data_IF_761769347117
#
_entry.id   IF_761769347117
#
_cell.length_a   1.000
_cell.length_b   1.000
_cell.length_c   1.000
_cell.angle_alpha   90.00
_cell.angle_beta   90.00
_cell.angle_gamma   90.00
#
_symmetry.space_group_name_H-M   'P 1'
#
loop_
_entity.id
_entity.type
_entity.pdbx_description
1 polymer ?
#
# COMPACT_ATOMS: atom_id res chain seq x y z
N UNK A 1 13.13 2.58 -19.25
CA UNK A 1 12.56 2.97 -18.32
C UNK A 1 12.50 1.83 -16.90
N UNK A 2 13.40 2.21 -16.26
CA UNK A 2 13.25 1.60 -14.86
C UNK A 2 11.69 0.90 -14.41
N UNK A 3 11.13 -0.05 -14.44
CA UNK A 3 9.91 -0.22 -13.68
C UNK A 3 9.82 0.30 -12.70
N UNK A 4 8.97 1.31 -12.39
CA UNK A 4 8.59 2.31 -10.94
C UNK A 4 7.43 1.03 -10.56
N UNK A 5 7.76 0.25 -9.46
CA UNK A 5 6.73 -0.04 -8.46
C UNK A 5 6.34 1.05 -7.99
N UNK A 6 4.87 0.99 -8.86
CA UNK A 6 3.87 2.11 -8.18
C UNK A 6 3.02 1.60 -7.06
N UNK A 7 3.75 0.59 -6.39
CA UNK A 7 2.52 0.36 -4.76
C UNK A 7 4.30 -0.50 -4.48
N UNK A 8 4.05 -0.52 -3.36
CA UNK A 8 5.14 -1.60 -2.49
C UNK A 8 4.55 -2.71 -1.98
N UNK A 9 5.12 -3.54 -1.50
CA UNK A 9 4.66 -4.88 -1.41
C UNK A 9 5.51 -5.39 0.42
N UNK A 10 4.69 -6.21 0.93
CA UNK A 10 5.88 -6.53 1.94
C UNK A 10 5.18 -8.24 2.05
N UNK A 11 6.62 -9.06 2.36
CA UNK A 11 5.85 -10.41 2.10
C UNK A 11 5.94 -10.92 3.71
N UNK A 12 4.86 -11.57 4.10
CA UNK A 12 4.37 -11.93 5.19
C UNK A 12 5.48 -12.57 6.31
N UNK A 13 6.19 -12.21 7.64
CA UNK A 13 6.22 -13.76 8.13
C UNK A 13 5.46 -14.39 9.01
N UNK A 14 5.85 -15.04 9.65
CA UNK A 14 5.22 -16.31 10.51
C UNK A 14 4.50 -15.71 11.69
N UNK A 15 3.11 -15.96 11.57
CA UNK A 15 1.99 -15.20 12.55
C UNK A 15 0.58 -15.51 12.56
N UNK A 16 -0.37 -14.61 13.17
CA UNK A 16 -1.86 -15.09 13.62
C UNK A 16 -2.35 -14.67 11.93
N UNK A 17 -1.57 -13.54 10.99
CA UNK A 17 -2.24 -12.98 9.86
C UNK A 17 -1.76 -13.75 8.86
N UNK A 18 -1.04 -15.00 8.93
CA UNK A 18 -0.89 -15.87 7.88
C UNK A 18 -2.21 -16.50 6.54
N UNK A 19 -1.64 -15.94 5.32
CA UNK A 19 -2.83 -16.05 4.23
C UNK A 19 -3.79 -15.41 4.32
N UNK A 20 -3.24 -14.01 4.73
CA UNK A 20 -4.54 -12.97 4.78
C UNK A 20 -3.97 -11.91 4.14
N UNK A 21 -4.58 -10.97 3.31
CA UNK A 21 -3.88 -9.79 2.73
C UNK A 21 -4.63 -8.65 3.06
N UNK A 22 -3.57 -7.79 2.89
CA UNK A 22 -4.07 -6.07 3.45
C UNK A 22 -3.83 -5.81 2.33
N UNK A 23 -4.43 -4.58 2.06
CA UNK A 23 -4.26 -3.38 1.18
C UNK A 23 -4.49 -2.43 1.80
N UNK A 24 -3.39 -1.45 2.11
CA UNK A 24 -3.49 -0.05 2.92
C UNK A 24 -3.40 1.26 1.60
N UNK A 25 -4.49 1.64 1.53
CA UNK A 25 -4.64 3.06 0.23
C UNK A 25 -3.97 4.33 1.09
N UNK A 26 -3.01 4.83 0.35
CA UNK A 26 -2.21 5.83 0.63
C UNK A 26 -3.16 7.22 -0.02
N UNK A 27 -2.99 8.26 0.19
CA UNK A 27 -3.35 9.57 -0.72
C UNK A 27 -4.72 10.36 0.30
N UNK A 28 -4.36 10.55 1.63
CA UNK A 28 -4.85 11.34 2.35
C UNK A 28 -4.36 12.38 2.53
N UNK A 29 -4.67 13.77 2.65
CA UNK A 29 -4.09 14.52 2.04
C UNK A 29 -3.00 15.44 3.46
N UNK A 30 -4.21 14.77 4.27
CA UNK A 30 -4.18 15.29 5.93
C UNK A 30 -3.12 15.08 6.31
N UNK A 31 -2.92 13.52 6.80
CA UNK A 31 -2.01 12.29 7.68
C UNK A 31 -0.87 11.92 7.12
N UNK A 32 -0.29 12.32 5.81
CA UNK A 32 0.46 11.79 5.15
C UNK A 32 0.88 10.08 5.03
N UNK A 33 -0.18 10.15 4.78
CA UNK A 33 -0.39 8.59 4.57
C UNK A 33 0.66 7.92 3.48
N UNK A 34 1.48 8.29 2.59
CA UNK A 34 2.11 7.90 1.71
C UNK A 34 3.99 7.49 2.84
N UNK A 35 3.93 7.89 4.01
CA UNK A 35 5.05 7.82 4.96
C UNK A 35 4.59 6.77 5.96
N UNK A 36 3.56 6.57 6.22
CA UNK A 36 2.87 5.72 7.66
C UNK A 36 2.53 4.28 7.16
N UNK A 37 1.78 4.34 6.22
CA UNK A 37 1.46 3.38 5.78
C UNK A 37 2.12 2.49 5.70
N UNK A 38 3.03 2.84 4.86
CA UNK A 38 4.24 1.62 4.37
C UNK A 38 5.06 1.17 5.74
N UNK A 39 5.70 2.11 6.98
CA UNK A 39 5.66 1.60 8.12
C UNK A 39 4.79 0.89 9.09
N UNK A 40 3.76 0.90 8.57
CA UNK A 40 2.41 -0.24 9.22
C UNK A 40 2.43 -1.04 8.84
N UNK A 41 2.28 -1.30 7.58
CA UNK A 41 2.20 -2.68 6.86
C UNK A 41 3.53 -3.56 6.79
N UNK A 42 5.05 -3.05 7.10
CA UNK A 42 5.99 -3.24 7.37
C UNK A 42 6.00 -4.25 8.66
N UNK A 43 5.11 -3.63 9.83
CA UNK A 43 5.35 -4.13 11.30
C UNK A 43 4.52 -4.84 11.14
N UNK A 44 2.99 -5.32 10.68
CA UNK A 44 2.07 -5.52 10.38
C UNK A 44 2.44 -7.52 9.73
N UNK A 45 3.39 -7.24 8.31
CA UNK A 45 3.88 -8.59 7.74
C UNK A 45 5.01 -9.07 8.81
N UNK A 46 5.85 -8.39 9.20
CA UNK A 46 7.31 -9.12 9.82
C UNK A 46 6.88 -9.20 11.44
N UNK A 47 5.55 -8.81 12.30
CA UNK A 47 5.41 -9.11 13.40
C UNK A 47 3.62 -9.78 13.79
N UNK A 48 3.02 -9.76 12.49
CA UNK A 48 2.11 -9.99 12.71
C UNK A 48 1.41 -11.32 11.62
N UNK A 49 2.15 -11.57 10.71
CA UNK A 49 2.21 -11.97 9.47
C UNK A 49 1.45 -12.13 8.43
N UNK A 50 0.77 -10.92 8.01
CA UNK A 50 0.05 -10.11 7.06
C UNK A 50 0.96 -10.08 5.73
N UNK A 51 0.20 -10.98 4.58
CA UNK A 51 0.75 -10.01 3.37
C UNK A 51 0.06 -9.03 3.07
N UNK A 52 1.16 -7.72 2.86
CA UNK A 52 0.69 -5.85 2.91
C UNK A 52 1.32 -5.53 1.29
N UNK A 53 -0.13 -4.64 1.02
CA UNK A 53 0.14 -3.77 -0.43
C UNK A 53 -0.31 -2.88 -0.32
N UNK A 54 0.50 -1.73 -0.34
CA UNK A 54 0.65 -0.51 -0.24
C UNK A 54 0.28 0.70 -1.21
N UNK A 55 -0.57 1.20 -1.31
CA UNK A 55 -1.02 1.75 -2.88
C UNK A 55 -0.98 3.58 -2.59
N UNK A 56 -0.49 4.27 -3.38
CA UNK A 56 -0.63 5.54 -3.52
C UNK A 56 -1.24 6.54 -4.59
N UNK A 57 -1.91 7.84 -4.46
CA UNK A 57 -1.87 8.69 -5.32
C UNK A 57 -0.74 9.52 -5.99
N UNK A 58 -0.83 9.25 -7.19
CA UNK A 58 -0.17 9.12 -8.11
C UNK A 58 -0.25 10.31 -9.19
N UNK A 59 0.54 11.57 -9.03
CA UNK A 59 0.40 12.24 -10.21
C UNK A 59 0.48 11.47 -11.60
N UNK A 60 -0.15 11.30 -12.51
CA UNK A 60 -0.17 10.65 -13.53
C UNK A 60 1.10 11.51 -14.85
N UNK A 61 1.21 12.62 -14.59
CA UNK A 61 2.30 13.32 -15.76
C UNK A 61 3.57 13.17 -15.14
N UNK A 62 3.76 13.45 -13.81
CA UNK A 62 5.24 13.14 -12.80
C UNK A 62 5.73 11.32 -12.43
N UNK A 63 4.27 11.04 -12.47
CA UNK A 63 4.76 9.45 -12.16
C UNK A 63 5.55 9.81 -10.44
N UNK A 64 5.07 10.98 -9.91
CA UNK A 64 5.25 10.84 -8.10
C UNK A 64 4.38 10.99 -7.44
N UNK A 65 4.46 10.56 -6.17
CA UNK A 65 3.72 10.52 -4.93
C UNK A 65 3.28 11.77 -4.89
N UNK A 66 1.76 11.87 -5.01
CA UNK A 66 1.03 13.17 -4.60
C UNK A 66 -0.04 12.91 -4.09
N UNK A 67 0.19 12.94 -2.96
CA UNK A 67 -1.06 12.84 -2.09
C UNK A 67 -2.45 13.79 -2.92
N UNK A 68 -2.58 14.93 -3.41
CA UNK A 68 -3.48 16.16 -3.72
C UNK A 68 -4.14 15.17 -4.67
N UNK A 69 -3.82 14.30 -5.36
CA UNK A 69 -3.87 13.33 -6.89
C UNK A 69 -5.30 12.59 -6.44
N UNK A 70 -6.74 13.15 -6.45
CA UNK A 70 -7.36 12.34 -6.23
C UNK A 70 -8.07 11.52 -7.03
N UNK A 71 -7.82 11.12 -7.91
CA UNK A 71 -8.25 10.54 -9.25
C UNK A 71 -7.33 9.11 -9.61
N UNK A 72 -6.10 9.43 -9.41
CA UNK A 72 -5.34 8.52 -9.97
C UNK A 72 -4.24 7.66 -8.98
N UNK A 73 -4.54 6.32 -8.12
CA UNK A 73 -4.23 5.06 -7.09
C UNK A 73 -3.71 4.19 -7.96
N UNK A 74 -2.59 4.05 -8.71
CA UNK A 74 -2.48 2.54 -9.38
C UNK A 74 -2.44 1.27 -8.22
N UNK A 75 -2.40 0.41 -8.89
CA UNK A 75 -2.65 -0.95 -7.86
C UNK A 75 -3.99 -1.08 -7.14
N UNK A 76 -4.74 -0.26 -7.19
CA UNK A 76 -6.27 -0.75 -6.59
C UNK A 76 -6.99 -1.99 -7.31
N UNK A 77 -6.76 -2.44 -7.98
CA UNK A 77 -6.92 -3.70 -8.68
C UNK A 77 -6.58 -4.85 -7.11
N UNK A 78 -5.82 -5.01 -6.43
CA UNK A 78 -5.29 -5.45 -5.36
C UNK A 78 -5.96 -5.81 -4.79
N UNK A 79 -7.03 -4.66 -4.52
CA UNK A 79 -8.44 -5.19 -3.70
C UNK A 79 -9.79 -6.44 -3.76
N UNK A 80 -9.35 -6.61 -5.00
CA UNK A 80 -10.20 -7.69 -5.67
C UNK A 80 -9.56 -9.00 -4.67
N UNK A 81 -8.68 -9.01 -4.47
CA UNK A 81 -8.47 -10.22 -3.10
C UNK A 81 -8.10 -10.03 -1.66
N UNK A 82 -7.41 -8.79 -1.32
CA UNK A 82 -7.83 -8.16 -0.12
C UNK A 82 -9.00 -8.87 1.16
N UNK A 83 -8.63 -9.43 2.29
CA UNK A 83 -8.86 -9.17 3.01
C UNK A 83 -10.00 -8.19 3.83
N UNK A 84 -9.17 -7.22 3.88
CA UNK A 84 -8.80 -6.03 4.80
C UNK A 84 -8.27 -4.92 3.51
N UNK A 85 -9.04 -3.41 3.88
CA UNK A 85 -8.81 -2.37 3.28
C UNK A 85 -8.67 -1.59 4.36
N UNK A 86 -7.42 -0.89 4.82
CA UNK A 86 -7.02 0.37 5.70
C UNK A 86 -6.76 1.60 4.58
#
# INVERSE_FOLDING_TARGET
>A
MADRDEWIQFSPAEGPGEKRHIVLVSGDEEYRSEEALPMLAKLLAKHHGFDCTVVFAINPDTGEIDPSCQTNIPGLHHLDSADLMV
#
